data_IF_170729175177
#
_entry.id   IF_170729175177
#
_cell.length_a   1.000
_cell.length_b   1.000
_cell.length_c   1.000
_cell.angle_alpha   90.00
_cell.angle_beta   90.00
_cell.angle_gamma   90.00
#
_symmetry.space_group_name_H-M   'P 1'
#
loop_
_entity.id
_entity.type
_entity.pdbx_description
1 polymer ?
#
# COMPACT_ATOMS: atom_id res chain seq x y z
N UNK A 1 10.09 -1.01 15.64
CA UNK A 1 9.42 -1.53 14.72
C UNK A 1 10.85 -0.18 13.75
N UNK A 2 10.72 -1.32 11.94
CA UNK A 2 11.27 -0.96 11.24
C UNK A 2 11.11 0.81 10.88
N UNK A 3 10.10 1.41 11.02
CA UNK A 3 9.91 2.73 11.12
C UNK A 3 10.76 3.41 11.71
N UNK A 4 10.25 3.19 12.77
CA UNK A 4 10.89 3.94 14.30
C UNK A 4 12.62 4.12 13.87
N UNK A 5 13.33 2.66 13.47
CA UNK A 5 14.70 2.18 13.45
C UNK A 5 15.29 3.11 11.95
N UNK A 6 14.61 3.62 10.95
CA UNK A 6 15.03 3.89 9.96
C UNK A 6 15.09 5.53 10.29
N UNK A 7 14.11 6.15 11.30
CA UNK A 7 13.69 7.54 11.43
C UNK A 7 15.29 7.96 12.37
N UNK A 8 15.77 6.93 13.20
CA UNK A 8 17.11 6.87 14.15
C UNK A 8 17.91 6.58 13.40
N UNK A 9 18.17 6.06 12.61
CA UNK A 9 19.32 6.06 11.60
C UNK A 9 19.48 7.12 10.58
N UNK A 10 17.93 8.13 10.64
CA UNK A 10 18.38 9.55 9.70
C UNK A 10 18.68 10.65 10.78
N UNK A 11 18.95 10.14 12.12
CA UNK A 11 18.68 11.39 12.83
C UNK A 11 17.53 12.30 13.24
N UNK A 12 16.56 11.48 13.25
CA UNK A 12 14.89 12.12 13.01
C UNK A 12 14.61 11.97 14.46
N UNK A 13 13.68 12.62 14.85
CA UNK A 13 13.26 12.54 16.21
C UNK A 13 11.91 11.52 16.22
N UNK A 14 11.07 10.79 17.14
CA UNK A 14 9.40 10.74 17.15
C UNK A 14 9.70 10.78 18.55
N UNK A 15 8.52 12.46 18.36
CA UNK A 15 8.12 13.02 19.61
C UNK A 15 6.98 12.62 19.93
N UNK A 16 6.29 12.05 19.09
CA UNK A 16 4.79 11.41 19.66
C UNK A 16 4.77 9.95 18.86
N UNK A 17 4.32 9.05 19.84
CA UNK A 17 4.02 7.60 19.60
C UNK A 17 2.62 7.30 20.13
N UNK A 18 1.75 7.09 19.61
CA UNK A 18 0.58 6.14 20.22
C UNK A 18 0.13 5.22 19.20
N UNK A 19 -1.14 4.04 20.26
CA UNK A 19 -1.85 2.85 19.80
C UNK A 19 -3.25 3.35 20.21
N UNK A 20 -3.89 2.65 19.05
CA UNK A 20 -5.49 3.17 19.22
C UNK A 20 -6.05 1.54 18.56
N UNK A 21 -7.26 1.49 18.88
CA UNK A 21 -7.80 -0.05 18.52
C UNK A 21 -8.61 0.38 17.21
N UNK A 22 -9.52 -0.54 16.79
CA UNK A 22 -9.42 -1.03 14.94
C UNK A 22 -10.98 -0.11 15.14
N UNK A 23 -11.47 0.80 16.21
CA UNK A 23 -12.72 1.18 16.01
C UNK A 23 -12.79 3.03 16.23
N UNK A 24 -10.99 3.21 16.71
CA UNK A 24 -11.08 4.46 17.65
C UNK A 24 -11.57 5.34 16.26
N UNK A 25 -12.23 6.51 16.44
CA UNK A 25 -12.66 7.51 15.59
C UNK A 25 -12.46 9.49 16.08
N UNK A 26 -12.20 9.29 17.77
CA UNK A 26 -11.99 10.72 18.16
C UNK A 26 -10.52 10.49 18.21
N UNK A 27 -10.45 11.51 17.73
CA UNK A 27 -8.68 11.74 17.66
C UNK A 27 -8.70 13.84 18.27
N UNK A 28 -9.72 14.07 18.67
CA UNK A 28 -8.87 15.70 19.33
C UNK A 28 -8.42 15.85 19.86
N UNK A 29 -8.40 14.91 21.05
CA UNK A 29 -6.91 15.03 21.92
C UNK A 29 -5.79 14.71 21.51
N UNK A 30 -5.72 13.98 20.54
CA UNK A 30 -4.52 13.75 20.19
C UNK A 30 -3.87 14.86 18.66
N UNK A 31 -4.85 15.31 18.29
CA UNK A 31 -4.74 16.53 17.62
C UNK A 31 -4.29 17.29 18.29
N UNK A 32 -4.52 17.85 19.36
CA UNK A 32 -4.17 19.32 20.66
C UNK A 32 -2.84 19.04 20.78
N UNK A 33 -2.54 17.61 21.02
CA UNK A 33 -1.17 17.22 21.27
C UNK A 33 -0.05 17.11 20.24
N UNK A 34 -0.54 16.74 19.24
CA UNK A 34 0.40 16.63 17.86
C UNK A 34 0.96 18.34 17.93
N UNK A 35 -0.28 19.24 17.57
CA UNK A 35 0.11 20.47 17.06
C UNK A 35 0.97 21.19 18.47
N UNK A 36 0.82 20.46 19.79
CA UNK A 36 1.36 21.00 20.83
C UNK A 36 3.00 20.77 21.20
N UNK A 37 3.44 19.41 20.00
CA UNK A 37 4.03 19.34 19.57
C UNK A 37 5.07 19.41 18.25
N UNK A 38 4.12 20.18 17.98
CA UNK A 38 4.79 20.97 16.24
C UNK A 38 5.18 19.87 14.99
N UNK A 39 4.46 18.57 15.52
CA UNK A 39 4.79 17.65 14.17
C UNK A 39 4.25 17.96 13.03
N UNK A 40 5.10 17.72 12.11
CA UNK A 40 5.81 18.42 10.55
C UNK A 40 4.91 16.50 10.20
N UNK A 41 5.65 15.76 10.55
CA UNK A 41 5.60 14.51 9.86
C UNK A 41 4.42 13.70 10.40
N UNK A 42 3.26 12.68 10.02
CA UNK A 42 2.49 11.54 10.94
C UNK A 42 3.05 10.73 9.88
N UNK A 43 3.68 9.50 10.67
CA UNK A 43 3.70 8.23 10.08
C UNK A 43 2.55 7.24 10.89
N UNK A 44 1.60 6.95 10.09
CA UNK A 44 0.57 5.69 10.58
C UNK A 44 0.29 4.54 9.75
N UNK A 45 -0.32 3.81 10.92
CA UNK A 45 -0.87 2.62 9.84
C UNK A 45 -2.42 2.24 10.16
N UNK A 46 -3.24 3.56 10.71
CA UNK A 46 -4.42 3.66 10.74
C UNK A 46 -5.66 3.21 9.27
N UNK A 47 -6.73 2.77 9.52
CA UNK A 47 -7.66 2.66 7.99
C UNK A 47 -8.06 4.09 7.74
N UNK A 48 -8.51 3.92 6.62
CA UNK A 48 -8.72 5.55 5.74
C UNK A 48 -10.00 5.71 6.69
N UNK A 49 -11.16 5.47 7.03
CA UNK A 49 -11.65 5.98 8.12
C UNK A 49 -11.15 6.96 9.20
N UNK A 50 -10.56 6.29 10.53
CA UNK A 50 -9.58 6.32 11.25
C UNK A 50 -8.97 7.66 10.68
N UNK A 51 -7.75 7.87 9.21
CA UNK A 51 -6.82 8.53 9.19
C UNK A 51 -7.97 10.03 8.64
N UNK A 52 -8.84 9.44 8.02
CA UNK A 52 -10.09 10.87 7.94
C UNK A 52 -10.65 11.22 9.18
N UNK A 53 -10.65 10.88 10.16
CA UNK A 53 -10.90 11.47 11.85
C UNK A 53 -9.74 11.80 12.19
N UNK A 54 -8.82 11.57 12.00
CA UNK A 54 -7.59 12.79 12.67
C UNK A 54 -7.39 13.28 11.82
N UNK A 55 -7.09 13.33 10.00
CA UNK A 55 -7.45 14.79 9.37
C UNK A 55 -8.09 15.95 9.65
N UNK A 56 -9.40 15.40 9.97
CA UNK A 56 -10.76 16.39 10.14
C UNK A 56 -10.02 17.28 11.73
N UNK A 57 -9.73 16.38 12.80
CA UNK A 57 -9.64 16.77 14.04
C UNK A 57 -8.17 18.05 14.29
N UNK A 58 -7.21 17.17 13.56
CA UNK A 58 -6.35 18.22 12.93
C UNK A 58 -6.84 19.67 12.20
N UNK A 59 -7.57 19.56 11.49
CA UNK A 59 -7.81 20.84 11.08
C UNK A 59 -9.17 21.27 11.94
N UNK A 60 -9.61 20.76 13.01
CA UNK A 60 -10.42 21.94 13.80
C UNK A 60 -9.46 22.48 14.53
N UNK A 61 -8.31 22.38 14.67
CA UNK A 61 -6.97 22.64 15.97
C UNK A 61 -6.02 23.64 15.12
N UNK A 62 -6.73 23.73 14.30
CA UNK A 62 -5.98 25.02 12.38
C UNK A 62 -3.96 24.29 13.07
N UNK A 63 -3.84 22.45 12.73
CA UNK A 63 -3.37 22.05 12.62
C UNK A 63 -2.60 21.56 10.95
N UNK A 64 -2.51 22.23 10.02
CA UNK A 64 -2.92 21.82 8.44
C UNK A 64 -1.70 21.99 7.80
N UNK A 65 -0.17 22.09 8.39
CA UNK A 65 0.60 21.96 8.08
C UNK A 65 1.68 21.02 8.22
N UNK A 66 1.15 19.97 8.29
CA UNK A 66 1.62 18.26 8.79
C UNK A 66 1.05 17.64 7.36
N UNK A 67 1.85 16.52 7.19
CA UNK A 67 2.23 15.83 5.67
C UNK A 67 1.80 13.94 6.59
N UNK A 68 0.78 13.50 6.05
CA UNK A 68 0.22 11.68 6.46
C UNK A 68 0.93 10.91 5.82
N UNK A 69 2.05 9.95 6.18
CA UNK A 69 2.02 8.59 5.47
C UNK A 69 1.56 7.83 5.94
N UNK A 70 0.92 7.08 5.17
CA UNK A 70 -0.10 6.19 5.56
C UNK A 70 0.17 4.44 4.98
N UNK A 71 -0.31 3.43 5.16
CA UNK A 71 0.07 2.18 4.21
C UNK A 71 -1.26 1.71 3.36
N UNK A 72 -1.10 1.01 2.85
CA UNK A 72 -2.47 0.45 2.13
C UNK A 72 -3.08 0.70 2.17
N UNK A 73 -3.77 0.44 3.46
CA UNK A 73 -4.95 0.49 4.26
C UNK A 73 -5.52 2.31 3.50
N UNK A 74 -4.64 3.15 3.78
CA UNK A 74 -5.27 4.19 3.12
C UNK A 74 -5.28 4.90 1.84
N UNK A 75 -4.84 3.84 1.23
CA UNK A 75 -4.95 4.51 -0.61
C UNK A 75 -6.36 3.98 -0.96
N UNK A 76 -7.59 4.39 -0.87
CA UNK A 76 -8.85 4.49 -0.95
C UNK A 76 -9.23 5.73 -1.66
N UNK A 77 -10.20 5.31 -2.22
CA UNK A 77 -10.92 6.20 -2.91
C UNK A 77 -11.72 7.45 -2.33
N UNK A 78 -12.04 7.05 -0.47
CA UNK A 78 -12.62 7.81 0.37
C UNK A 78 -11.71 8.48 0.83
N UNK A 79 -10.44 8.33 0.84
CA UNK A 79 -9.48 9.52 1.27
C UNK A 79 -9.31 10.21 0.26
N UNK A 80 -10.21 10.42 -1.09
CA UNK A 80 -9.97 11.85 -1.87
C UNK A 80 -10.40 13.08 -0.81
N UNK A 81 -11.64 12.39 0.19
CA UNK A 81 -11.92 13.51 0.80
C UNK A 81 -11.26 14.68 1.84
N UNK A 82 -9.70 13.88 2.40
CA UNK A 82 -9.06 14.61 2.92
C UNK A 82 -8.13 15.71 1.69
N UNK A 83 -8.63 15.55 0.65
CA UNK A 83 -8.06 16.78 0.10
C UNK A 83 -8.29 17.80 0.92
N UNK A 84 -7.34 18.97 0.43
CA UNK A 84 -6.49 20.39 1.55
C UNK A 84 -7.18 20.16 3.01
N UNK A 85 -7.16 19.34 3.20
CA UNK A 85 -7.16 19.37 5.31
C UNK A 85 -6.05 19.46 5.46
N UNK A 86 -4.86 18.95 4.85
CA UNK A 86 -3.61 19.19 5.81
C UNK A 86 -2.56 19.07 4.30
N UNK A 87 -0.90 19.70 4.58
CA UNK A 87 -0.11 19.85 3.24
C UNK A 87 -0.12 18.92 2.34
N UNK A 88 0.15 17.47 3.15
CA UNK A 88 0.20 16.18 2.11
C UNK A 88 -0.51 15.07 2.51
N UNK A 89 -0.96 14.23 1.75
CA UNK A 89 -1.22 12.74 2.27
C UNK A 89 -0.68 11.78 1.18
N UNK A 90 0.50 10.88 1.64
CA UNK A 90 0.81 9.88 1.14
C UNK A 90 0.80 8.59 1.66
N UNK A 91 0.24 7.62 0.74
CA UNK A 91 0.51 6.19 1.01
C UNK A 91 1.42 5.16 0.51
N UNK A 92 1.87 4.49 1.33
CA UNK A 92 2.97 2.92 0.36
C UNK A 92 2.22 1.89 0.42
N UNK A 93 2.21 1.30 -0.73
CA UNK A 93 1.63 0.03 -1.36
C UNK A 93 1.92 -1.17 -2.25
N UNK A 94 2.23 -2.00 -1.81
CA UNK A 94 2.90 -3.17 -2.22
C UNK A 94 2.09 -3.27 -3.25
N UNK A 95 1.07 -3.17 -3.99
CA UNK A 95 0.38 -3.58 -4.67
C UNK A 95 0.04 -1.89 -6.05
N UNK A 96 1.16 -2.11 -6.92
CA UNK A 96 1.24 -1.30 -8.04
C UNK A 96 0.51 -1.05 -8.96
N UNK A 97 -0.21 0.27 -9.78
CA UNK A 97 -1.31 -0.45 -11.11
C UNK A 97 -0.73 -1.23 -12.00
N UNK A 98 -1.78 -1.81 -12.48
CA UNK A 98 -1.36 -2.70 -13.83
C UNK A 98 -0.56 -1.83 -15.09
N UNK A 99 -0.66 -0.02 -14.82
CA UNK A 99 -0.17 0.33 -15.79
C UNK A 99 1.46 0.68 -15.61
N UNK A 100 1.85 0.39 -14.70
CA UNK A 100 3.09 0.55 -13.89
C UNK A 100 3.86 -1.00 -14.75
N UNK A 101 3.85 -1.33 -15.07
CA UNK A 101 3.96 -3.14 -15.74
C UNK A 101 4.08 -2.71 -17.28
N UNK A 102 5.14 -3.01 -18.09
CA UNK A 102 5.20 -3.36 -19.58
C UNK A 102 3.60 -3.67 -20.24
N UNK A 103 3.29 -5.16 -19.45
CA UNK A 103 2.65 -5.73 -19.96
C UNK A 103 0.94 -5.57 -19.34
N UNK A 104 1.08 -4.79 -18.40
CA UNK A 104 -0.19 -4.22 -17.89
C UNK A 104 -1.49 -3.36 -18.77
N UNK A 105 -0.78 -2.81 -19.70
CA UNK A 105 -1.77 -2.44 -20.89
C UNK A 105 -2.53 -3.09 -21.18
N UNK A 106 -1.99 -3.83 -22.22
CA UNK A 106 -2.72 -5.14 -22.71
C UNK A 106 -3.52 -5.94 -22.58
N UNK A 107 -3.34 -6.43 -20.80
CA UNK A 107 -4.15 -6.66 -19.92
C UNK A 107 -5.28 -5.94 -19.73
N UNK A 108 -4.97 -4.57 -19.32
CA UNK A 108 -6.32 -3.59 -18.84
C UNK A 108 -7.15 -3.59 -20.03
N UNK A 109 -6.83 -3.51 -21.24
CA UNK A 109 -7.43 -3.33 -22.57
C UNK A 109 -8.35 -4.76 -22.92
N UNK A 110 -7.96 -5.90 -22.57
CA UNK A 110 -8.82 -7.18 -22.64
C UNK A 110 -9.39 -7.50 -21.45
N UNK A 111 -9.34 -6.40 -20.41
CA UNK A 111 -10.03 -6.98 -19.11
C UNK A 111 -11.11 -5.90 -19.34
N UNK A 112 -10.87 -4.96 -19.92
CA UNK A 112 -11.88 -3.77 -19.83
C UNK A 112 -12.90 -4.32 -21.08
N UNK A 113 -12.31 -4.91 -22.55
CA UNK A 113 -13.34 -5.43 -23.07
C UNK A 113 -14.15 -6.59 -22.76
N UNK A 114 -13.94 -7.07 -21.42
CA UNK A 114 -14.49 -8.80 -21.24
C UNK A 114 -15.66 -8.04 -20.04
N UNK A 115 -15.32 -7.05 -19.34
CA UNK A 115 -15.73 -6.57 -18.21
C UNK A 115 -16.83 -5.41 -18.02
N UNK A 116 -16.29 -4.39 -18.87
CA UNK A 116 -16.83 -3.14 -19.35
C UNK A 116 -16.32 -2.28 -18.28
N UNK A 117 -15.41 -2.94 -16.96
CA UNK A 117 -15.30 -1.81 -16.26
C UNK A 117 -13.49 -2.24 -15.94
N UNK A 118 -12.99 -1.54 -15.40
CA UNK A 118 -11.53 -1.84 -15.16
C UNK A 118 -11.33 -2.75 -13.41
N UNK A 119 -10.19 -3.46 -13.94
CA UNK A 119 -9.75 -4.27 -12.25
C UNK A 119 -10.24 -3.29 -10.98
N UNK A 120 -10.73 -4.81 -10.07
CA UNK A 120 -10.39 -4.06 -9.09
C UNK A 120 -9.26 -3.64 -8.29
N UNK A 121 -8.87 -3.64 -6.92
CA UNK A 121 -7.94 -3.19 -6.49
C UNK A 121 -6.60 -4.65 -6.49
N UNK A 122 -5.63 -4.84 -6.89
CA UNK A 122 -4.99 -5.95 -7.28
C UNK A 122 -5.62 -7.09 -8.33
N UNK A 123 -6.03 -6.72 -8.97
CA UNK A 123 -6.70 -7.64 -10.05
C UNK A 123 -6.06 -8.21 -10.46
N UNK A 124 -4.70 -7.77 -11.13
CA UNK A 124 -3.97 -8.19 -12.08
C UNK A 124 -2.79 -9.13 -10.96
N UNK A 125 -2.58 -8.69 -9.99
CA UNK A 125 -2.10 -9.70 -8.85
C UNK A 125 -3.10 -11.19 -8.51
N UNK A 126 -3.88 -11.12 -8.88
CA UNK A 126 -5.05 -12.31 -8.54
C UNK A 126 -5.07 -12.80 -10.22
N UNK A 127 -5.05 -12.49 -11.06
CA UNK A 127 -4.84 -13.04 -12.18
C UNK A 127 -3.37 -13.41 -12.32
N UNK A 128 -2.56 -12.97 -12.28
CA UNK A 128 -1.05 -13.67 -12.46
C UNK A 128 -1.01 -15.17 -11.12
N UNK A 129 -1.69 -14.70 -10.18
CA UNK A 129 -1.73 -15.80 -9.05
C UNK A 129 -2.35 -17.33 -9.49
N UNK A 130 -3.03 -16.80 -10.68
CA UNK A 130 -3.80 -17.97 -10.87
C UNK A 130 -2.76 -18.97 -11.62
N UNK A 131 -2.39 -18.03 -12.78
CA UNK A 131 -1.08 -19.11 -13.61
C UNK A 131 -0.18 -19.43 -12.66
N UNK A 132 0.32 -18.31 -11.41
CA UNK A 132 1.88 -19.23 -11.12
C UNK A 132 1.25 -20.43 -10.34
N UNK A 133 0.30 -20.46 -9.62
CA UNK A 133 -0.84 -21.53 -8.75
C UNK A 133 -0.74 -22.76 -9.99
N UNK A 134 -1.09 -22.96 -11.07
CA UNK A 134 -0.93 -23.33 -12.39
C UNK A 134 -0.18 -23.95 -12.35
N UNK A 135 1.17 -23.30 -12.57
CA UNK A 135 2.32 -23.63 -13.00
C UNK A 135 3.06 -24.51 -11.82
N UNK A 136 2.64 -24.88 -10.57
CA UNK A 136 3.04 -25.01 -8.96
C UNK A 136 2.66 -26.26 -9.45
N UNK A 137 1.06 -26.74 -9.43
CA UNK A 137 0.63 -27.72 -9.67
C UNK A 137 1.06 -28.43 -10.59
N UNK A 138 0.95 -27.67 -11.75
CA UNK A 138 1.49 -28.85 -13.00
C UNK A 138 2.93 -29.60 -12.69
N UNK A 139 3.58 -28.65 -11.92
CA UNK A 139 5.18 -28.79 -11.47
C UNK A 139 4.90 -29.87 -9.73
N UNK A 140 4.09 -29.90 -9.33
CA UNK A 140 3.88 -30.97 -7.89
C UNK A 140 3.39 -32.25 -8.29
N UNK A 141 2.39 -31.96 -9.80
CA UNK A 141 1.64 -33.29 -9.92
C UNK A 141 0.64 -34.06 -9.04
N UNK A 142 0.32 -33.19 -8.06
CA UNK A 142 -0.54 -33.32 -7.14
C UNK A 142 -1.19 -32.12 -6.86
N UNK A 143 -2.37 -32.62 -6.07
CA UNK A 143 -3.08 -31.32 -5.85
C UNK A 143 -3.26 -31.15 -4.49
N UNK A 144 -2.11 -31.79 -3.37
CA UNK A 144 -1.65 -31.82 -1.90
C UNK A 144 -1.24 -30.09 -1.62
N UNK A 145 -1.91 -29.43 -0.50
CA UNK A 145 -1.53 -28.42 -0.38
C UNK A 145 -0.44 -28.04 -0.46
N UNK A 146 0.55 -29.01 0.62
CA UNK A 146 2.05 -29.17 0.96
C UNK A 146 2.75 -29.40 -0.28
N UNK A 147 2.73 -30.30 -1.11
CA UNK A 147 3.33 -30.23 -2.02
C UNK A 147 3.38 -29.64 -3.12
N UNK A 148 2.10 -28.64 -3.46
CA UNK A 148 2.30 -27.31 -4.44
C UNK A 148 3.09 -26.15 -3.47
N UNK A 149 2.66 -26.22 -2.35
CA UNK A 149 3.75 -25.21 -1.47
C UNK A 149 5.28 -25.55 -1.64
N UNK A 150 5.89 -26.54 -2.02
CA UNK A 150 7.35 -26.73 -2.22
C UNK A 150 7.35 -26.34 -3.35
N UNK A 151 6.14 -27.05 -4.22
CA UNK A 151 6.53 -26.32 -6.11
C UNK A 151 6.58 -25.47 -6.09
N UNK A 152 5.79 -23.93 -5.34
CA UNK A 152 5.70 -22.75 -5.38
C UNK A 152 7.22 -21.94 -4.97
N UNK A 153 7.85 -22.29 -4.16
CA UNK A 153 9.31 -21.73 -3.56
C UNK A 153 10.58 -22.22 -4.37
N UNK A 154 9.84 -23.45 -5.39
CA UNK A 154 11.14 -24.06 -6.20
C UNK A 154 11.22 -23.65 -7.48
N UNK A 155 9.69 -22.73 -8.33
CA UNK A 155 9.60 -22.11 -9.29
C UNK A 155 10.00 -20.61 -9.07
N UNK A 156 10.40 -20.01 -10.46
CA UNK A 156 9.99 -18.70 -10.74
C UNK A 156 8.89 -18.41 -11.40
N UNK A 157 7.88 -18.15 -10.98
CA UNK A 157 6.64 -18.19 -11.17
C UNK A 157 6.22 -16.88 -12.08
N UNK A 158 6.06 -17.13 -13.69
CA UNK A 158 6.00 -16.43 -14.64
C UNK A 158 4.62 -15.79 -14.59
N UNK A 159 4.49 -14.36 -14.15
CA UNK A 159 3.22 -13.80 -14.08
C UNK A 159 3.20 -12.59 -15.23
N UNK A 160 1.73 -13.11 -15.69
CA UNK A 160 1.59 -12.21 -16.99
C UNK A 160 1.41 -10.95 -16.98
N UNK A 161 1.79 -10.15 -16.15
CA UNK A 161 0.74 -8.86 -15.95
C UNK A 161 2.31 -8.59 -15.39
N UNK A 162 2.51 -8.94 -13.87
CA UNK A 162 4.24 -8.12 -13.26
C UNK A 162 5.37 -8.55 -13.27
N UNK A 163 5.33 -9.81 -14.20
CA UNK A 163 6.71 -10.64 -14.77
C UNK A 163 7.05 -11.71 -14.21
N UNK A 164 6.71 -11.64 -12.82
CA UNK A 164 7.41 -12.93 -12.43
C UNK A 164 7.34 -12.78 -10.62
N UNK A 165 6.73 -13.47 -9.72
CA UNK A 165 6.72 -14.22 -8.75
C UNK A 165 7.30 -15.19 -8.14
N UNK A 166 8.10 -14.76 -7.43
CA UNK A 166 9.16 -16.24 -6.48
C UNK A 166 9.17 -15.34 -4.85
N UNK A 167 9.08 -16.70 -4.45
CA UNK A 167 9.51 -16.84 -2.99
C UNK A 167 10.62 -17.20 -2.05
N UNK A 168 11.32 -16.05 -1.24
CA UNK A 168 11.99 -16.83 0.09
C UNK A 168 11.83 -17.88 0.38
N UNK A 169 12.85 -18.36 1.74
CA UNK A 169 12.73 -19.26 2.00
C UNK A 169 11.43 -19.30 3.69
N UNK A 170 11.11 -17.45 3.76
CA UNK A 170 10.11 -17.41 4.78
C UNK A 170 8.79 -17.06 4.10
N UNK A 171 8.63 -16.89 2.54
CA UNK A 171 7.60 -17.05 1.47
C UNK A 171 6.99 -15.42 1.35
N UNK A 172 8.06 -14.62 1.43
CA UNK A 172 7.97 -13.30 0.88
C UNK A 172 8.92 -13.52 -0.57
N UNK A 173 7.81 -12.63 -0.82
CA UNK A 173 8.26 -11.98 -2.86
C UNK A 173 9.37 -11.50 -2.51
N UNK A 174 10.39 -11.77 -3.15
CA UNK A 174 11.83 -11.46 -3.83
C UNK A 174 11.85 -10.12 -4.47
N UNK A 175 10.91 -9.87 -5.75
CA UNK A 175 11.30 -8.70 -6.90
C UNK A 175 10.15 -7.88 -6.35
N UNK A 176 9.92 -8.05 -5.07
CA UNK A 176 8.39 -6.81 -4.69
C UNK A 176 9.00 -5.66 -4.75
N UNK A 177 7.78 -4.67 -5.44
CA UNK A 177 8.11 -3.17 -5.38
C UNK A 177 7.04 -2.79 -4.52
N UNK A 178 7.50 -1.83 -3.83
CA UNK A 178 6.41 -0.77 -3.11
C UNK A 178 6.45 0.67 -3.28
N UNK A 179 5.00 1.19 -3.94
CA UNK A 179 5.06 2.66 -4.68
C UNK A 179 4.73 3.39 -3.24
N UNK A 180 5.03 4.73 -3.45
CA UNK A 180 4.77 5.71 -2.42
C UNK A 180 4.16 6.57 -2.93
N UNK A 181 2.72 6.71 -2.98
CA UNK A 181 1.53 7.74 -3.67
C UNK A 181 1.43 8.62 -3.15
N UNK A 182 1.21 9.75 -3.53
CA UNK A 182 0.18 11.02 -3.20
C UNK A 182 -0.97 11.56 -3.32
N UNK A 183 -1.82 11.92 -3.01
CA UNK A 183 -3.22 12.13 -3.05
C UNK A 183 -3.26 13.26 -3.55
N UNK A 184 -3.28 13.34 -5.14
CA UNK A 184 -3.69 14.69 -5.74
C UNK A 184 -4.64 14.92 -6.79
N UNK A 185 -5.13 15.92 -6.76
CA UNK A 185 -6.23 16.39 -7.60
C UNK A 185 -7.17 15.40 -7.63
N UNK A 186 -7.82 14.55 -6.99
CA UNK A 186 -8.33 13.67 -5.82
C UNK A 186 -8.60 12.23 -6.84
N UNK A 187 -7.02 12.30 -6.85
CA UNK A 187 -6.32 10.79 -7.63
C UNK A 187 -5.15 10.67 -6.77
N UNK A 188 -5.01 8.83 -6.83
CA UNK A 188 -3.84 8.64 -6.24
C UNK A 188 -3.01 8.48 -7.26
N UNK A 189 -1.63 9.44 -7.05
CA UNK A 189 -0.33 9.76 -7.80
C UNK A 189 0.75 8.75 -7.81
N UNK A 190 1.17 7.92 -8.46
CA UNK A 190 2.85 7.21 -7.94
C UNK A 190 4.06 8.25 -7.91
N UNK A 191 4.23 8.59 -7.12
CA UNK A 191 5.35 9.72 -6.97
C UNK A 191 6.93 8.62 -6.91
N UNK A 192 7.46 7.17 -6.36
CA UNK A 192 8.14 6.77 -6.25
C UNK A 192 8.22 5.10 -5.94
N UNK A 193 8.72 4.54 -6.32
CA UNK A 193 8.83 3.10 -6.28
C UNK A 193 10.02 2.49 -6.07
N UNK A 194 10.08 1.94 -5.05
CA UNK A 194 11.15 0.98 -4.57
C UNK A 194 12.32 0.16 -5.18
N UNK A 195 12.19 -0.27 -6.34
CA UNK A 195 12.79 -0.86 -7.19
C UNK A 195 13.17 -0.10 -8.60
N UNK A 196 13.23 1.14 -8.40
CA UNK A 196 13.45 2.47 -9.41
C UNK A 196 14.24 3.86 -8.56
N UNK A 197 15.46 3.57 -8.10
CA UNK A 197 16.66 4.52 -7.21
C UNK A 197 17.01 5.35 -8.51
#
# INVERSE_FOLDING_TARGET
DGATEQLKAEKKEVVVRKSFDDKTTAFDELAGELKAAKVEVIVSTLNDFQALALLQALRKVDHTKVSLLGGDTIKTTDMTKAMGMVEGVYATSPVLEAKEFSTGKPFLEKYIAAYQKPPAYGGHYSYDSMYVLSAAIQKAKSADPQDITKAMHSINGYAPVIGTMTWDDKGEQRYGAVGVYELRGGNWELRMRSDRW
#
